data_IF_437271106721
#
_entry.id   IF_437271106721
#
_cell.length_a   1.000
_cell.length_b   1.000
_cell.length_c   1.000
_cell.angle_alpha   90.00
_cell.angle_beta   90.00
_cell.angle_gamma   90.00
#
_symmetry.space_group_name_H-M   'P 1'
#
loop_
_entity.id
_entity.type
_entity.pdbx_description
1 polymer ?
#
# COMPACT_ATOMS: atom_id res chain seq x y z
N UNK A 1 4.79 10.77 -29.35
CA UNK A 1 5.44 11.23 -28.15
C UNK A 1 6.27 11.86 -28.66
N UNK A 2 6.75 13.13 -28.78
CA UNK A 2 7.57 13.67 -29.69
C UNK A 2 8.90 14.04 -28.35
N UNK A 3 10.06 13.69 -29.46
CA UNK A 3 11.40 14.22 -28.56
C UNK A 3 11.86 15.42 -29.40
N UNK A 4 12.08 16.06 -28.37
CA UNK A 4 12.60 17.59 -28.82
C UNK A 4 14.10 17.57 -27.80
N UNK A 5 14.89 18.55 -28.30
CA UNK A 5 16.95 18.44 -28.23
C UNK A 5 16.81 19.11 -27.00
N UNK A 6 17.65 19.04 -26.18
CA UNK A 6 17.32 19.53 -24.27
C UNK A 6 18.28 21.30 -24.92
N UNK A 7 17.60 22.23 -24.28
CA UNK A 7 18.28 23.78 -24.64
C UNK A 7 19.38 23.96 -24.07
N UNK A 8 19.90 23.22 -23.02
CA UNK A 8 20.99 23.41 -21.99
C UNK A 8 21.81 21.88 -22.08
N UNK A 9 22.54 22.06 -23.05
CA UNK A 9 23.33 20.48 -23.28
C UNK A 9 24.42 20.53 -21.98
N UNK A 10 25.24 21.39 -21.67
CA UNK A 10 26.15 21.10 -20.36
C UNK A 10 25.59 20.68 -19.27
N UNK A 11 24.04 21.59 -18.97
CA UNK A 11 23.09 20.88 -18.00
C UNK A 11 23.11 19.50 -18.16
N UNK A 12 22.38 19.19 -19.24
CA UNK A 12 22.06 17.87 -19.14
C UNK A 12 23.60 16.45 -18.95
N UNK A 13 24.77 17.37 -19.24
CA UNK A 13 25.68 16.14 -19.20
C UNK A 13 26.25 16.27 -17.89
N UNK A 14 26.29 17.50 -16.79
CA UNK A 14 26.44 17.13 -15.80
C UNK A 14 25.48 16.74 -14.67
N UNK A 15 24.36 17.59 -14.76
CA UNK A 15 23.39 17.13 -13.88
C UNK A 15 22.70 15.60 -13.78
N UNK A 16 22.37 15.16 -14.90
CA UNK A 16 21.49 13.62 -15.41
C UNK A 16 19.42 13.78 -14.22
N UNK A 17 19.20 15.19 -13.84
CA UNK A 17 18.39 15.47 -13.14
C UNK A 17 17.11 14.95 -13.86
N UNK A 18 16.81 14.44 -14.90
CA UNK A 18 15.93 13.73 -15.11
C UNK A 18 15.88 12.05 -15.43
N UNK A 19 16.89 11.79 -14.88
CA UNK A 19 16.64 10.52 -14.71
C UNK A 19 16.77 10.15 -13.21
N UNK A 20 17.05 11.07 -12.35
CA UNK A 20 16.77 11.08 -10.86
C UNK A 20 15.39 11.31 -10.45
N UNK A 21 15.10 12.60 -11.30
CA UNK A 21 13.74 13.11 -11.02
C UNK A 21 12.47 11.45 -11.25
N UNK A 22 12.97 10.80 -13.06
CA UNK A 22 12.15 9.52 -13.09
C UNK A 22 12.15 8.80 -11.73
N UNK A 23 13.40 8.95 -11.34
CA UNK A 23 13.71 7.36 -10.18
C UNK A 23 12.76 8.09 -9.29
N UNK A 24 12.55 9.42 -8.92
CA UNK A 24 11.84 9.64 -7.42
C UNK A 24 10.86 8.68 -7.85
N UNK A 25 9.90 9.50 -8.68
CA UNK A 25 8.57 9.12 -9.38
C UNK A 25 8.20 8.18 -9.01
N UNK A 26 9.30 6.83 -9.42
CA UNK A 26 8.79 4.93 -9.44
C UNK A 26 8.76 4.96 -8.21
N UNK A 27 10.03 5.75 -7.17
CA UNK A 27 10.20 5.17 -5.88
C UNK A 27 8.75 5.98 -5.36
N UNK A 28 8.02 6.83 -5.18
CA UNK A 28 6.52 7.49 -4.87
C UNK A 28 5.76 6.79 -5.56
N UNK A 29 5.58 6.03 -6.70
CA UNK A 29 4.40 5.48 -7.07
C UNK A 29 4.85 3.40 -6.43
N UNK A 30 6.52 3.22 -5.94
CA UNK A 30 6.56 1.85 -5.40
C UNK A 30 6.10 2.02 -3.86
N UNK A 31 5.32 3.46 -3.44
CA UNK A 31 5.32 3.75 -1.71
C UNK A 31 4.31 3.14 -1.48
N UNK A 32 3.16 3.94 -2.64
CA UNK A 32 1.89 3.73 -2.11
C UNK A 32 1.81 2.25 -2.93
N UNK A 33 2.16 1.79 -3.85
CA UNK A 33 2.02 0.18 -4.01
C UNK A 33 2.40 -0.84 -2.95
N UNK A 34 3.08 -0.44 -2.22
CA UNK A 34 3.75 -1.07 -0.97
C UNK A 34 2.74 -0.99 0.19
N UNK A 35 1.98 -0.01 0.37
CA UNK A 35 1.12 0.09 1.79
C UNK A 35 -0.22 -0.52 0.97
N UNK A 36 -0.83 -0.53 -0.58
CA UNK A 36 -1.91 -1.26 -1.20
C UNK A 36 -1.85 -2.89 -1.07
N UNK A 37 -0.31 -3.54 -0.75
CA UNK A 37 -0.43 -4.47 -0.27
C UNK A 37 0.08 -5.55 0.84
N UNK A 38 0.23 -4.47 2.03
CA UNK A 38 0.31 -4.31 3.33
C UNK A 38 -1.18 -4.54 3.74
N UNK A 39 -2.17 -3.50 3.09
CA UNK A 39 -3.59 -3.53 3.54
C UNK A 39 -4.01 -4.84 3.47
N UNK A 40 -4.59 -5.26 1.84
CA UNK A 40 -4.62 -6.32 1.10
C UNK A 40 -4.10 -7.72 2.40
N UNK A 41 -3.09 -7.54 2.75
CA UNK A 41 -1.91 -8.54 3.73
C UNK A 41 -2.82 -9.06 5.30
N UNK A 42 -2.95 -7.06 5.60
CA UNK A 42 -3.79 -6.91 6.98
C UNK A 42 -4.92 -7.70 7.05
N UNK A 43 -5.85 -6.70 6.23
CA UNK A 43 -7.47 -7.09 5.75
C UNK A 43 -7.58 -8.52 5.61
N UNK A 44 -6.22 -9.35 4.95
CA UNK A 44 -6.65 -10.37 4.14
C UNK A 44 -6.66 -11.75 5.75
N UNK A 45 -5.56 -11.32 6.19
CA UNK A 45 -4.97 -12.34 7.79
C UNK A 45 -6.25 -13.09 8.59
N UNK A 46 -6.22 -14.26 8.31
CA UNK A 46 -7.12 -15.19 8.99
C UNK A 46 -6.89 -16.54 8.24
N UNK A 47 -8.04 -17.53 8.39
CA UNK A 47 -9.22 -17.28 8.53
C UNK A 47 -9.63 -17.11 10.05
N UNK A 48 -9.28 -17.63 11.19
CA UNK A 48 -9.52 -18.08 12.52
C UNK A 48 -9.00 -16.95 13.31
N UNK A 49 -7.70 -16.88 13.04
CA UNK A 49 -6.59 -16.11 13.48
C UNK A 49 -6.57 -14.59 12.89
N UNK A 50 -7.41 -14.15 12.66
CA UNK A 50 -6.93 -12.52 12.05
C UNK A 50 -8.04 -11.96 11.71
N UNK A 51 -8.24 -10.73 11.25
CA UNK A 51 -8.89 -9.56 10.16
C UNK A 51 -10.21 -10.40 9.35
N UNK A 52 -9.86 -11.15 8.44
CA UNK A 52 -10.61 -11.96 7.81
C UNK A 52 -11.58 -10.91 7.48
N UNK A 53 -11.23 -9.49 6.81
CA UNK A 53 -12.41 -8.51 6.17
C UNK A 53 -12.30 -8.61 4.94
N UNK A 54 -11.26 -9.17 3.76
CA UNK A 54 -11.08 -9.59 2.50
C UNK A 54 -10.95 -11.13 1.91
N UNK A 55 -11.43 -11.52 1.12
CA UNK A 55 -10.31 -12.87 0.73
C UNK A 55 -10.08 -12.57 0.29
N UNK A 56 -8.79 -13.68 -0.32
CA UNK A 56 -7.84 -13.49 -1.61
C UNK A 56 -8.12 -14.80 -2.40
N UNK A 57 -7.70 -14.46 -3.82
CA UNK A 57 -7.76 -15.38 -4.86
C UNK A 57 -6.56 -16.76 -3.91
N UNK A 58 -6.81 -18.14 -4.44
CA UNK A 58 -6.04 -18.89 -4.25
C UNK A 58 -4.99 -19.56 -5.36
N UNK A 59 -3.88 -18.45 -6.18
CA UNK A 59 -2.88 -18.67 -6.82
C UNK A 59 -2.08 -19.28 -6.72
N UNK A 60 -1.83 -19.78 -5.46
CA UNK A 60 -0.86 -20.75 -4.91
C UNK A 60 -1.30 -21.85 -3.68
N UNK A 61 -0.52 -23.18 -3.88
CA UNK A 61 -1.04 -23.71 -1.77
C UNK A 61 0.66 -22.95 -1.35
N UNK A 62 -0.13 -22.36 -0.41
CA UNK A 62 0.64 -21.64 0.74
C UNK A 62 1.85 -22.21 1.64
N UNK A 63 1.47 -23.46 1.52
CA UNK A 63 2.51 -24.56 2.33
C UNK A 63 2.86 -25.68 1.71
N UNK A 64 3.78 -26.62 1.84
CA UNK A 64 3.71 -27.95 1.30
C UNK A 64 3.06 -28.86 2.24
N UNK A 65 3.14 -27.93 3.80
CA UNK A 65 2.82 -28.81 4.65
C UNK A 65 1.70 -28.89 5.11
N UNK A 66 1.06 -27.73 5.32
CA UNK A 66 -0.58 -27.07 5.19
C UNK A 66 -1.03 -27.49 4.21
N UNK A 67 -1.98 -28.45 3.98
CA UNK A 67 -2.68 -28.71 2.70
C UNK A 67 -4.29 -27.62 2.98
N UNK A 68 -4.52 -26.45 1.95
CA UNK A 68 -5.26 -25.71 1.84
C UNK A 68 -4.95 -24.62 2.62
N UNK A 69 -4.03 -24.22 2.84
CA UNK A 69 -3.44 -22.89 3.35
C UNK A 69 -2.83 -22.52 2.36
N UNK A 70 -3.99 -20.83 2.22
CA UNK A 70 -3.71 -20.19 1.23
C UNK A 70 -3.25 -18.67 2.04
N UNK A 71 -1.97 -17.95 1.09
CA UNK A 71 -0.28 -16.97 2.02
C UNK A 71 -1.25 -15.63 0.55
N UNK A 72 -0.97 -14.42 1.18
CA UNK A 72 -1.41 -13.18 0.22
C UNK A 72 0.00 -13.46 -0.69
N UNK A 73 0.52 -14.04 -1.44
CA UNK A 73 1.78 -14.26 -1.96
C UNK A 73 2.24 -13.19 -2.92
N UNK A 74 1.10 -12.63 -4.09
CA UNK A 74 1.30 -11.67 -4.72
C UNK A 74 1.41 -10.54 -3.77
N UNK A 75 1.03 -9.98 -3.04
CA UNK A 75 1.14 -8.81 -2.22
C UNK A 75 2.45 -8.59 -1.59
N UNK A 76 2.82 -10.40 -1.25
CA UNK A 76 4.27 -10.40 -0.56
C UNK A 76 5.94 -9.76 -1.94
N UNK A 77 5.35 -10.78 -2.95
CA UNK A 77 6.37 -10.52 -3.97
C UNK A 77 6.05 -8.81 -4.85
N UNK A 78 4.35 -8.18 -4.70
CA UNK A 78 4.77 -6.45 -4.28
C UNK A 78 5.08 -6.13 -3.29
N UNK A 79 5.88 -6.07 -2.51
CA UNK A 79 6.60 -5.85 -1.05
C UNK A 79 7.58 -5.93 -1.99
N UNK A 80 8.39 -6.89 -2.11
CA UNK A 80 9.34 -6.96 -2.27
C UNK A 80 10.01 -6.46 -3.30
N UNK A 81 9.55 -6.65 -4.64
CA UNK A 81 9.38 -5.38 -5.71
C UNK A 81 9.44 -3.93 -4.92
N UNK A 82 8.53 -3.29 -4.40
CA UNK A 82 8.65 -2.17 -4.04
C UNK A 82 9.94 -1.88 -3.39
N UNK A 83 10.24 -2.31 -2.50
CA UNK A 83 11.43 -2.32 -1.42
C UNK A 83 13.06 -2.54 -2.56
N UNK A 84 13.03 -3.18 -3.36
CA UNK A 84 14.14 -3.59 -4.74
C UNK A 84 14.05 -1.92 -5.23
N UNK A 85 12.26 -0.99 -5.57
CA UNK A 85 12.77 -0.21 -6.33
C UNK A 85 12.89 1.47 -5.12
N UNK A 86 12.86 1.20 -3.98
CA UNK A 86 13.23 2.27 -3.52
C UNK A 86 14.50 1.97 -2.93
N UNK A 87 15.32 1.34 -3.09
CA UNK A 87 17.15 0.67 -3.15
C UNK A 87 17.41 1.19 -4.20
N UNK A 88 17.34 1.04 -5.27
CA UNK A 88 17.63 1.53 -6.47
C UNK A 88 17.33 3.11 -6.85
N UNK A 89 16.49 3.51 -6.44
CA UNK A 89 15.88 5.00 -6.15
C UNK A 89 17.15 5.47 -5.10
N UNK A 90 17.46 4.99 -4.22
CA UNK A 90 18.94 5.68 -3.41
C UNK A 90 19.75 5.75 -3.96
N UNK A 91 20.36 4.51 -4.90
CA UNK A 91 21.63 4.13 -5.54
C UNK A 91 21.91 5.35 -6.87
N UNK A 92 20.33 5.78 -7.09
CA UNK A 92 20.59 6.26 -8.62
C UNK A 92 20.38 8.12 -7.49
N UNK A 93 19.70 8.38 -6.51
CA UNK A 93 20.27 9.72 -5.56
C UNK A 93 21.42 9.64 -5.73
N UNK A 94 22.27 8.84 -5.03
CA UNK A 94 23.59 9.36 -4.62
C UNK A 94 24.71 9.00 -6.25
N UNK A 95 24.25 8.52 -7.45
CA UNK A 95 24.67 8.63 -8.21
C UNK A 95 24.95 10.08 -8.82
N UNK A 96 23.81 10.70 -8.63
CA UNK A 96 23.01 11.80 -9.41
C UNK A 96 23.99 12.98 -8.81
N UNK A 97 24.18 12.78 -7.69
CA UNK A 97 24.92 14.01 -7.10
C UNK A 97 26.72 13.91 -7.30
N UNK A 98 27.25 12.72 -7.31
CA UNK A 98 28.23 12.25 -7.91
C UNK A 98 29.06 13.06 -9.00
N UNK A 99 28.21 13.58 -9.83
CA UNK A 99 28.99 14.49 -11.21
C UNK A 99 29.66 15.56 -10.11
N UNK A 100 30.68 15.36 -11.33
CA UNK A 100 31.92 16.53 -11.27
C UNK A 100 31.86 17.37 -12.77
N UNK A 101 32.02 18.43 -12.80
CA UNK A 101 32.43 19.96 -13.27
C UNK A 101 31.44 19.20 -14.37
N UNK A 102 31.50 19.22 -15.59
CA UNK A 102 30.77 19.81 -17.08
C UNK A 102 30.68 17.66 -17.29
N UNK A 103 30.34 16.64 -16.12
CA UNK A 103 30.03 15.02 -16.98
C UNK A 103 29.61 14.56 -15.59
N UNK A 104 28.81 14.18 -15.33
CA UNK A 104 28.19 13.15 -14.23
C UNK A 104 28.73 11.76 -15.16
N UNK A 105 29.54 10.75 -14.82
CA UNK A 105 30.07 9.80 -15.25
C UNK A 105 29.32 8.13 -14.51
N UNK A 106 28.33 8.86 -14.13
CA UNK A 106 27.57 7.88 -12.77
C UNK A 106 26.25 6.82 -13.59
N UNK A 107 26.32 7.78 -15.23
CA UNK A 107 24.83 7.38 -15.56
C UNK A 107 24.77 6.26 -15.96
N UNK A 108 25.78 4.96 -15.88
CA UNK A 108 25.72 3.51 -16.43
C UNK A 108 24.69 2.93 -14.96
N UNK A 109 25.28 3.47 -13.93
CA UNK A 109 24.36 2.80 -12.17
C UNK A 109 23.18 3.58 -12.47
N UNK A 110 23.03 4.68 -12.42
CA UNK A 110 22.08 5.05 -12.73
C UNK A 110 20.78 5.12 -14.24
N UNK A 111 21.70 4.18 -15.43
CA UNK A 111 20.12 3.98 -15.61
C UNK A 111 19.54 2.31 -15.71
N UNK A 112 20.81 1.22 -15.11
CA UNK A 112 20.43 0.00 -14.04
C UNK A 112 20.02 -0.18 -13.55
N UNK A 113 19.99 0.66 -12.72
CA UNK A 113 18.71 0.88 -11.22
C UNK A 113 17.28 1.55 -12.17
N UNK A 114 17.46 2.31 -12.64
CA UNK A 114 16.21 2.69 -13.41
C UNK A 114 15.66 1.87 -13.97
N UNK A 115 16.19 1.41 -14.93
CA UNK A 115 15.73 -0.18 -15.73
C UNK A 115 15.47 -1.31 -15.36
N UNK A 116 15.96 -1.14 -13.97
CA UNK A 116 15.46 -2.54 -13.38
C UNK A 116 14.20 -2.44 -12.47
N UNK A 117 14.07 -1.42 -12.48
CA UNK A 117 12.85 -0.51 -11.03
C UNK A 117 11.45 -0.94 -12.04
N UNK A 118 11.93 -0.11 -13.89
CA UNK A 118 10.60 -0.51 -14.60
C UNK A 118 10.11 -1.73 -14.94
N UNK A 119 11.01 -2.46 -15.32
CA UNK A 119 10.96 -4.21 -15.22
C UNK A 119 10.57 -4.98 -14.64
N UNK A 120 10.86 -4.75 -13.41
CA UNK A 120 9.68 -5.36 -12.19
C UNK A 120 8.69 -5.27 -12.36
N UNK A 121 8.22 -3.74 -12.58
CA UNK A 121 6.90 -2.92 -12.41
C UNK A 121 5.96 -3.33 -13.45
N UNK A 122 6.63 -2.98 -14.14
CA UNK A 122 5.94 -3.46 -16.04
C UNK A 122 5.99 -4.89 -16.31
N UNK A 123 6.32 -6.15 -15.59
CA UNK A 123 6.34 -7.46 -15.53
C UNK A 123 5.15 -8.01 -14.83
N UNK A 124 5.29 -7.23 -13.72
CA UNK A 124 4.49 -7.66 -12.38
C UNK A 124 3.04 -6.86 -12.02
N UNK A 125 2.63 -5.66 -12.26
CA UNK A 125 1.57 -4.83 -12.28
C UNK A 125 0.76 -5.74 -12.99
N UNK A 126 0.59 -6.34 -14.45
CA UNK A 126 -0.35 -6.67 -14.71
C UNK A 126 -0.78 -8.53 -13.83
N UNK A 127 0.09 -8.85 -13.43
CA UNK A 127 0.18 -9.85 -12.82
C UNK A 127 -0.62 -9.70 -11.76
N UNK A 128 -0.32 -8.44 -10.52
CA UNK A 128 -0.93 -8.56 -9.66
C UNK A 128 -1.89 -8.26 -9.61
N UNK A 129 -2.33 -7.11 -10.93
CA UNK A 129 -4.19 -6.62 -10.84
C UNK A 129 -4.60 -7.89 -11.58
N UNK A 130 -4.62 -8.76 -11.88
CA UNK A 130 -5.48 -9.97 -12.65
C UNK A 130 -5.65 -10.82 -11.41
N UNK A 131 -4.83 -11.13 -10.70
CA UNK A 131 -4.53 -12.25 -10.18
C UNK A 131 -4.63 -12.18 -8.74
N UNK A 132 -4.40 -11.37 -8.37
CA UNK A 132 -5.26 -10.65 -6.66
C UNK A 132 -6.21 -9.79 -7.06
N UNK A 133 -6.51 -8.20 -7.50
CA UNK A 133 -6.97 -7.41 -6.99
C UNK A 133 -8.55 -7.70 -7.44
N UNK A 134 -8.43 -8.08 -9.06
CA UNK A 134 -9.99 -8.91 -9.77
C UNK A 134 -10.41 -9.44 -8.45
N UNK A 135 -9.98 -10.10 -8.13
CA UNK A 135 -10.30 -11.70 -7.26
C UNK A 135 -10.47 -11.39 -5.74
N UNK A 136 -10.50 -10.08 -5.70
CA UNK A 136 -10.81 -9.73 -4.15
C UNK A 136 -11.71 -9.79 -3.90
N UNK A 137 -12.56 -10.24 -2.77
CA UNK A 137 -13.51 -10.24 -2.10
C UNK A 137 -14.07 -9.84 -0.42
N UNK A 138 -15.29 -9.47 -0.17
CA UNK A 138 -15.52 -8.71 0.89
C UNK A 138 -15.91 -9.99 1.55
N UNK A 139 -16.13 -10.12 2.91
CA UNK A 139 -16.60 -10.40 4.26
C UNK A 139 -17.57 -9.65 4.67
N UNK A 140 -18.43 -9.70 4.21
CA UNK A 140 -19.62 -7.90 4.83
C UNK A 140 -20.21 -8.62 5.56
N UNK A 141 -20.35 -9.90 6.46
CA UNK A 141 -20.80 -10.77 7.57
C UNK A 141 -20.31 -10.07 8.45
N UNK A 142 -18.44 -9.93 8.23
CA UNK A 142 -17.33 -10.08 9.56
C UNK A 142 -17.34 -8.14 9.62
N UNK A 143 -17.57 -7.88 8.32
CA UNK A 143 -17.19 -6.59 8.13
C UNK A 143 -18.51 -6.03 8.92
N UNK A 144 -20.01 -5.89 8.76
CA UNK A 144 -21.12 -5.66 9.53
C UNK A 144 -20.85 -5.74 11.23
N UNK A 145 -20.26 -6.99 11.37
CA UNK A 145 -20.51 -7.13 13.39
C UNK A 145 -19.35 -6.31 13.72
N UNK A 146 -17.91 -5.92 13.02
CA UNK A 146 -17.10 -5.08 13.49
C UNK A 146 -18.03 -3.67 13.34
N UNK A 147 -18.30 -3.13 12.58
CA UNK A 147 -18.68 -2.12 12.52
C UNK A 147 -20.10 -1.97 13.52
N UNK A 148 -20.77 -2.98 13.94
CA UNK A 148 -22.19 -2.48 15.09
C UNK A 148 -20.86 -2.42 16.19
N UNK A 149 -20.04 -3.68 16.63
CA UNK A 149 -19.62 -3.58 17.62
C UNK A 149 -18.56 -2.19 17.74
N UNK A 150 -18.11 -1.30 17.32
CA UNK A 150 -17.41 -0.21 17.11
C UNK A 150 -18.24 0.88 17.73
N UNK A 151 -17.57 1.08 18.71
CA UNK A 151 -17.64 2.11 19.65
C UNK A 151 -18.08 4.09 19.09
N UNK A 152 -16.77 3.65 17.90
CA UNK A 152 -16.71 4.88 17.22
C UNK A 152 -17.57 5.24 16.39
N UNK A 153 -19.11 4.46 16.19
CA UNK A 153 -20.10 4.70 15.18
C UNK A 153 -21.22 5.68 16.09
N UNK A 154 -21.11 6.24 17.27
CA UNK A 154 -21.11 7.10 18.25
C UNK A 154 -21.25 8.51 17.93
N UNK A 155 -19.85 8.93 16.81
CA UNK A 155 -19.57 10.45 16.16
C UNK A 155 -20.53 10.40 15.06
N UNK A 156 -21.58 9.68 14.82
CA UNK A 156 -23.01 9.78 14.03
C UNK A 156 -23.88 10.82 14.54
N UNK A 157 -23.81 10.48 16.21
CA UNK A 157 -24.88 10.94 16.89
C UNK A 157 -24.52 12.03 17.30
N UNK A 158 -23.34 12.51 17.57
CA UNK A 158 -22.48 13.75 17.79
C UNK A 158 -23.33 15.44 17.30
N UNK A 159 -23.42 14.90 15.86
CA UNK A 159 -24.69 16.02 15.47
C UNK A 159 -26.01 16.41 15.90
N UNK A 160 -26.58 15.16 16.67
CA UNK A 160 -28.00 14.91 17.59
C UNK A 160 -28.15 15.11 18.61
N UNK A 161 -27.07 14.72 19.57
CA UNK A 161 -26.95 14.82 21.19
C UNK A 161 -26.00 15.67 21.70
N UNK A 162 -25.19 16.09 20.89
CA UNK A 162 -23.74 16.54 21.45
C UNK A 162 -22.78 15.71 21.52
N UNK A 163 -21.46 16.61 21.65
CA UNK A 163 -20.34 15.79 22.13
C UNK A 163 -20.51 15.01 23.04
N UNK A 164 -20.43 16.00 24.51
CA UNK A 164 -21.02 15.49 25.67
C UNK A 164 -21.30 14.44 25.72
N UNK A 165 -22.45 13.77 25.47
CA UNK A 165 -23.49 12.43 25.15
C UNK A 165 -23.24 11.90 24.93
N UNK A 166 -22.22 11.90 23.51
CA UNK A 166 -21.80 11.21 22.83
C UNK A 166 -20.44 9.88 23.38
N UNK A 167 -19.75 11.15 23.92
CA UNK A 167 -18.29 11.30 24.50
C UNK A 167 -19.54 9.73 25.81
N UNK A 168 -19.99 10.16 26.77
CA UNK A 168 -20.36 9.42 27.79
C UNK A 168 -20.88 7.84 26.87
N UNK A 169 -21.76 8.04 25.49
CA UNK A 169 -22.04 6.84 25.24
C UNK A 169 -21.02 5.49 24.95
N UNK A 170 -19.98 6.55 24.29
CA UNK A 170 -18.69 5.99 24.11
C UNK A 170 -18.11 5.17 25.56
N UNK A 171 -17.74 6.08 26.43
CA UNK A 171 -17.38 5.25 27.63
C UNK A 171 -18.31 3.93 28.37
N UNK A 172 -19.19 4.57 27.80
CA UNK A 172 -20.30 3.26 28.46
C UNK A 172 -20.00 1.82 27.80
N UNK A 173 -19.81 2.35 26.27
CA UNK A 173 -20.04 0.99 25.49
C UNK A 173 -18.81 0.21 25.21
N UNK A 174 -17.49 1.10 25.37
CA UNK A 174 -16.04 0.31 26.26
C UNK A 174 -16.55 -0.57 27.30
N UNK A 175 -16.76 0.32 28.37
CA UNK A 175 -17.08 -0.22 29.79
C UNK A 175 -17.56 -1.57 29.73
N UNK A 176 -18.95 -1.77 29.27
CA UNK A 176 -19.95 -2.46 29.33
C UNK A 176 -19.61 -3.62 28.24
N UNK A 177 -19.00 -3.34 27.06
CA UNK A 177 -19.16 -4.22 25.89
C UNK A 177 -20.56 -4.07 25.17
N UNK A 178 -21.40 -3.38 25.27
CA UNK A 178 -22.58 -3.10 24.77
C UNK A 178 -22.95 -2.25 23.62
N UNK A 179 -23.01 -2.69 22.26
CA UNK A 179 -22.91 -1.90 21.13
C UNK A 179 -23.68 -0.41 21.80
N UNK A 180 -23.28 0.64 20.78
CA UNK A 180 -23.66 2.13 20.99
C UNK A 180 -25.17 2.23 20.72
N UNK A 181 -25.87 1.25 19.80
CA UNK A 181 -27.17 1.11 19.25
C UNK A 181 -28.01 0.32 20.71
N UNK A 182 -27.23 -1.12 21.11
CA UNK A 182 -28.30 -0.74 22.37
C UNK A 182 -28.33 -0.33 23.66
N UNK A 183 -26.96 0.40 23.97
CA UNK A 183 -27.18 1.75 24.69
C UNK A 183 -28.08 2.83 24.19
N UNK A 184 -28.42 3.08 23.40
CA UNK A 184 -29.42 4.27 22.94
C UNK A 184 -30.63 3.55 23.04
N UNK A 185 -31.19 2.50 22.79
CA UNK A 185 -32.00 2.08 22.42
C UNK A 185 -32.57 1.77 24.02
N UNK A 186 -31.75 1.26 25.01
CA UNK A 186 -31.97 1.46 26.86
C UNK A 186 -32.06 2.57 27.53
N UNK A 187 -31.86 3.75 26.54
CA UNK A 187 -32.20 5.03 27.52
C UNK A 187 -33.06 5.89 26.99
N UNK A 188 -34.23 5.59 26.05
CA UNK A 188 -35.73 5.88 25.58
C UNK A 188 -36.36 5.11 26.71
#
# INVERSE_FOLDING_TARGET
MSLYPQRDMQYALQSRYAVANMSSALKNYSVELGKIANDIRLMASGPIAGLSELGIPAVHAGSSIMPGKVNPSLAECMNMICYSVIGNDTTVTVAAQAGQFELNVMLPVMLKAVLDSTDMLTNFLPIFSVNLIDGLTADKKKLQANIEKSPVIVTLLAPKIGYQKSAELFKESVKTGKTIRELVISKN
#
